data_IF_886616007941
#
_entry.id   IF_886616007941
#
_cell.length_a   1.000
_cell.length_b   1.000
_cell.length_c   1.000
_cell.angle_alpha   90.00
_cell.angle_beta   90.00
_cell.angle_gamma   90.00
#
_symmetry.space_group_name_H-M   'P 1'
#
loop_
_entity.id
_entity.type
_entity.pdbx_description
1 polymer ?
#
# COMPACT_ATOMS: atom_id res chain seq x y z
N UNK A 1 -35.84 -34.89 42.89
CA UNK A 1 -34.58 -35.20 42.78
C UNK A 1 -33.99 -35.17 41.44
N UNK A 2 -34.45 -34.05 40.39
CA UNK A 2 -32.84 -32.80 40.22
C UNK A 2 -31.75 -33.49 40.78
N UNK A 3 -30.97 -33.84 39.34
CA UNK A 3 -29.75 -33.61 39.34
C UNK A 3 -29.63 -32.60 37.69
N UNK A 4 -29.10 -31.58 38.14
CA UNK A 4 -29.64 -30.61 37.16
C UNK A 4 -28.41 -30.74 35.89
N UNK A 5 -29.04 -29.98 34.96
CA UNK A 5 -28.20 -30.26 33.16
C UNK A 5 -26.95 -29.33 33.71
N UNK A 6 -25.82 -30.25 32.89
CA UNK A 6 -24.59 -29.42 32.54
C UNK A 6 -24.12 -29.98 31.72
N UNK A 7 -25.10 -29.57 30.63
CA UNK A 7 -24.37 -29.31 29.37
C UNK A 7 -23.97 -27.94 29.31
N UNK A 8 -22.94 -27.16 29.08
CA UNK A 8 -22.65 -26.10 28.36
C UNK A 8 -21.34 -25.64 28.50
N UNK A 9 -20.56 -25.34 27.15
CA UNK A 9 -19.50 -24.40 26.95
C UNK A 9 -18.26 -24.88 27.64
N UNK A 10 -17.24 -24.85 27.07
CA UNK A 10 -15.68 -24.33 27.54
C UNK A 10 -16.15 -24.02 25.39
N UNK A 11 -16.74 -23.41 24.95
CA UNK A 11 -16.47 -22.52 23.55
C UNK A 11 -16.13 -20.60 24.11
N UNK A 12 -15.32 -20.78 24.65
CA UNK A 12 -15.38 -19.34 24.52
C UNK A 12 -13.89 -19.31 25.74
N UNK A 13 -12.98 -19.16 24.92
CA UNK A 13 -12.20 -18.20 24.97
C UNK A 13 -10.68 -17.88 23.42
N UNK A 14 -11.52 -18.61 22.31
CA UNK A 14 -11.65 -16.92 20.72
C UNK A 14 -12.17 -15.77 21.92
N UNK A 15 -11.83 -15.50 22.97
CA UNK A 15 -12.27 -13.91 22.68
C UNK A 15 -11.94 -13.21 21.09
N UNK A 16 -12.92 -12.46 20.76
CA UNK A 16 -13.10 -11.91 18.95
C UNK A 16 -11.61 -10.74 19.65
N UNK A 17 -10.30 -11.67 19.08
CA UNK A 17 -9.66 -10.41 19.08
C UNK A 17 -9.98 -9.32 17.91
N UNK A 18 -10.52 -8.46 18.12
CA UNK A 18 -10.87 -7.41 17.23
C UNK A 18 -9.27 -6.44 17.35
N UNK A 19 -8.36 -7.22 16.47
CA UNK A 19 -7.32 -6.54 15.64
C UNK A 19 -7.82 -5.34 15.43
N UNK A 20 -7.75 -4.31 16.04
CA UNK A 20 -7.52 -2.95 15.50
C UNK A 20 -6.62 -2.58 13.70
N UNK A 21 -7.72 -3.24 13.09
CA UNK A 21 -6.87 -2.82 11.66
C UNK A 21 -6.52 -1.18 10.99
N UNK A 22 -7.37 -0.38 11.78
CA UNK A 22 -7.10 1.03 11.65
C UNK A 22 -5.90 1.42 11.14
N UNK A 23 -4.91 0.44 11.83
CA UNK A 23 -3.52 1.46 11.61
C UNK A 23 -2.75 0.37 10.45
N UNK A 24 -3.63 -0.49 9.63
CA UNK A 24 -2.72 -1.49 8.52
C UNK A 24 -2.31 -0.48 7.43
N UNK A 25 -3.01 0.44 7.26
CA UNK A 25 -2.68 1.64 6.06
C UNK A 25 -1.89 2.31 6.27
N UNK A 26 -0.72 2.01 7.72
CA UNK A 26 0.42 3.13 8.25
C UNK A 26 1.16 1.79 8.20
N UNK A 27 1.00 0.57 8.95
CA UNK A 27 2.30 -0.40 9.76
C UNK A 27 1.33 -1.86 9.36
N UNK A 28 1.67 -1.63 8.14
CA UNK A 28 1.33 -3.08 7.50
C UNK A 28 2.74 -4.16 8.09
N UNK A 29 2.60 -4.95 9.16
CA UNK A 29 3.16 -6.22 9.48
C UNK A 29 4.07 -6.85 8.56
N UNK A 30 3.75 -7.06 7.06
CA UNK A 30 4.03 -7.78 6.25
C UNK A 30 4.97 -6.82 5.50
N UNK A 31 5.07 -5.75 6.02
CA UNK A 31 6.09 -4.68 4.81
C UNK A 31 6.56 -4.24 5.37
N UNK A 32 7.92 -3.99 4.94
CA UNK A 32 9.16 -3.54 5.53
C UNK A 32 8.66 -1.55 5.91
N UNK A 33 9.02 -0.92 7.09
CA UNK A 33 8.50 -0.24 7.19
C UNK A 33 7.07 0.50 7.50
N UNK A 34 6.34 -0.61 7.35
CA UNK A 34 5.33 -0.61 7.19
C UNK A 34 4.12 -0.33 5.90
N UNK A 35 4.75 0.06 4.56
CA UNK A 35 4.54 0.67 3.12
C UNK A 35 5.47 0.32 1.95
N UNK A 36 6.97 -0.66 2.50
CA UNK A 36 7.52 -0.73 1.33
C UNK A 36 7.60 -2.51 0.79
N UNK A 37 7.41 -2.62 0.04
CA UNK A 37 7.12 -3.79 -0.72
C UNK A 37 8.60 -4.62 -1.37
N UNK A 38 9.07 -5.77 -0.82
CA UNK A 38 10.03 -6.06 -1.92
C UNK A 38 11.60 -5.84 -1.00
N UNK A 39 11.41 -4.95 -0.47
CA UNK A 39 13.26 -4.05 0.15
C UNK A 39 13.62 -5.57 0.71
N UNK A 40 15.46 -5.38 0.56
CA UNK A 40 16.22 -5.87 1.18
C UNK A 40 16.33 -4.99 2.46
N UNK A 41 16.00 -5.48 3.99
CA UNK A 41 16.20 -5.03 4.99
C UNK A 41 17.76 -4.45 5.21
N UNK A 42 19.01 -5.07 4.56
CA UNK A 42 20.01 -5.04 4.85
C UNK A 42 21.16 -3.56 4.31
N UNK A 43 20.18 -3.33 3.02
CA UNK A 43 20.29 -2.44 2.15
C UNK A 43 20.19 -0.26 2.52
N UNK A 44 20.89 0.11 2.22
CA UNK A 44 20.68 1.84 2.49
C UNK A 44 19.24 2.42 2.03
N UNK A 45 18.59 3.09 2.37
CA UNK A 45 17.23 4.29 2.14
C UNK A 45 17.18 4.45 0.76
N UNK A 46 18.59 4.35 0.46
CA UNK A 46 18.16 5.52 -1.03
C UNK A 46 18.72 4.46 -2.16
N UNK A 47 18.01 4.10 -3.12
CA UNK A 47 18.38 2.70 -4.69
C UNK A 47 18.99 3.45 -5.58
N UNK A 48 20.83 3.33 -5.36
CA UNK A 48 21.89 4.32 -5.99
C UNK A 48 21.50 3.82 -7.63
N UNK A 49 21.16 2.61 -7.94
CA UNK A 49 21.57 1.41 -9.06
C UNK A 49 20.43 2.41 -10.84
N UNK A 50 21.13 3.32 -11.65
CA UNK A 50 20.81 3.95 -12.21
C UNK A 50 19.48 2.74 -13.04
N UNK A 51 19.44 1.27 -13.40
CA UNK A 51 18.63 0.84 -13.91
C UNK A 51 17.48 0.11 -12.96
N UNK A 52 17.39 0.47 -11.56
CA UNK A 52 16.10 0.60 -11.04
C UNK A 52 15.26 1.58 -11.00
N UNK A 53 16.04 2.88 -11.60
CA UNK A 53 15.41 4.26 -11.66
C UNK A 53 14.63 4.44 -12.68
N UNK A 54 13.20 5.25 -13.14
CA UNK A 54 12.36 5.62 -14.12
C UNK A 54 13.53 6.29 -14.64
N UNK A 55 13.34 5.81 -16.14
CA UNK A 55 14.20 6.53 -17.65
C UNK A 55 14.04 8.01 -17.95
N UNK A 56 14.96 8.90 -17.62
CA UNK A 56 14.61 10.46 -17.81
C UNK A 56 13.32 10.77 -16.53
N UNK A 57 13.88 10.17 -15.83
CA UNK A 57 13.07 10.97 -14.43
C UNK A 57 11.21 10.61 -14.75
N UNK A 58 10.81 9.91 -15.57
CA UNK A 58 9.44 9.89 -16.17
C UNK A 58 8.64 8.22 -15.92
N UNK A 59 7.89 8.42 -14.77
CA UNK A 59 7.29 7.55 -14.53
C UNK A 59 5.72 7.76 -15.06
N UNK A 60 5.61 6.50 -16.57
CA UNK A 60 3.84 6.57 -16.84
C UNK A 60 3.10 6.00 -15.71
N UNK A 61 2.23 6.74 -15.56
CA UNK A 61 0.76 6.06 -14.81
C UNK A 61 -0.32 5.56 -15.23
N UNK A 62 -0.93 4.68 -14.51
CA UNK A 62 -2.11 4.50 -14.68
C UNK A 62 -3.14 4.18 -13.38
N UNK A 63 -4.34 5.36 -13.49
CA UNK A 63 -4.87 5.24 -12.27
C UNK A 63 -6.14 4.19 -12.39
N UNK A 64 -6.79 3.49 -11.33
CA UNK A 64 -7.57 2.12 -11.33
C UNK A 64 -9.30 2.89 -11.04
N UNK A 65 -10.05 2.85 -12.40
CA UNK A 65 -11.25 3.13 -12.18
C UNK A 65 -12.20 3.20 -10.87
N UNK A 66 -11.61 1.93 -10.46
CA UNK A 66 -12.02 1.83 -8.53
C UNK A 66 -11.81 2.72 -7.44
N UNK A 67 -10.60 4.01 -7.90
CA UNK A 67 -10.26 4.84 -7.03
C UNK A 67 -10.51 6.31 -7.42
N UNK A 68 -11.04 5.95 -8.84
CA UNK A 68 -10.69 7.69 -9.40
C UNK A 68 -11.62 8.47 -8.95
N UNK A 69 -12.44 8.35 -7.88
CA UNK A 69 -12.94 9.25 -7.03
C UNK A 69 -11.94 10.18 -6.52
N UNK A 70 -10.42 9.59 -6.45
CA UNK A 70 -9.32 10.52 -5.99
C UNK A 70 -8.75 11.36 -6.50
N UNK A 71 -8.75 10.99 -8.58
CA UNK A 71 -7.86 11.59 -9.14
C UNK A 71 -7.30 12.91 -9.34
N UNK A 72 -8.15 13.61 -8.65
CA UNK A 72 -7.60 15.04 -8.25
C UNK A 72 -6.57 15.02 -6.95
N UNK A 73 -6.55 14.76 -6.12
CA UNK A 73 -5.94 14.78 -5.08
C UNK A 73 -4.69 13.85 -5.55
N UNK A 74 -4.35 12.74 -5.96
CA UNK A 74 -3.11 11.61 -6.70
C UNK A 74 -2.51 12.84 -7.98
N UNK A 75 -3.43 13.66 -8.79
CA UNK A 75 -2.79 15.22 -9.42
C UNK A 75 -2.16 16.04 -8.92
N UNK A 76 -2.54 16.40 -7.59
CA UNK A 76 -1.89 17.81 -6.77
C UNK A 76 -0.86 17.19 -6.05
N UNK A 77 -0.66 15.69 -6.21
CA UNK A 77 0.62 15.22 -5.22
C UNK A 77 1.43 14.95 -6.57
N UNK A 78 1.16 14.79 -7.57
CA UNK A 78 1.88 14.69 -8.48
C UNK A 78 2.89 16.21 -9.37
N UNK A 79 1.92 17.15 -9.06
CA UNK A 79 1.99 18.44 -9.45
C UNK A 79 2.94 18.99 -8.35
N UNK A 80 2.99 18.34 -6.98
CA UNK A 80 4.25 18.89 -6.13
C UNK A 80 5.52 18.31 -6.35
N UNK A 81 5.53 17.33 -6.60
CA UNK A 81 7.06 16.49 -7.72
C UNK A 81 7.12 17.47 -8.88
N UNK A 82 6.41 17.74 -9.52
CA UNK A 82 6.63 18.48 -10.73
C UNK A 82 7.07 19.67 -10.76
N UNK A 83 6.87 20.88 -9.58
CA UNK A 83 7.29 21.69 -9.08
C UNK A 83 8.41 21.86 -8.46
N UNK A 84 8.86 20.76 -7.44
CA UNK A 84 9.81 20.68 -6.74
C UNK A 84 11.17 19.87 -6.94
N UNK A 85 10.73 18.62 -8.05
CA UNK A 85 11.66 18.14 -8.40
C UNK A 85 12.39 18.05 -10.15
N UNK A 86 12.84 17.31 -10.92
CA UNK A 86 12.76 16.99 -12.21
C UNK A 86 12.24 15.67 -12.44
N UNK A 87 11.07 15.02 -11.48
CA UNK A 87 10.56 13.55 -11.83
C UNK A 87 9.10 14.28 -12.61
N UNK A 88 8.91 13.31 -13.02
CA UNK A 88 7.41 13.56 -14.12
C UNK A 88 6.32 12.36 -14.27
N UNK A 89 5.19 12.49 -13.44
CA UNK A 89 4.35 11.84 -13.45
C UNK A 89 3.30 12.02 -14.94
N UNK A 90 3.71 10.66 -16.01
CA UNK A 90 2.88 11.43 -17.22
C UNK A 90 1.59 9.71 -17.26
N UNK A 91 0.75 10.69 -18.29
CA UNK A 91 -0.40 9.13 -18.22
C UNK A 91 0.24 8.15 -18.95
N UNK A 92 -0.47 7.05 -18.79
CA UNK A 92 0.35 5.71 -19.80
C UNK A 92 -0.66 5.95 -20.70
N UNK A 93 0.67 5.51 -21.76
CA UNK A 93 -0.08 4.88 -23.49
C UNK A 93 0.58 3.36 -22.98
N UNK A 94 1.82 3.11 -23.52
CA UNK A 94 1.61 2.19 -24.55
C UNK A 94 3.18 1.28 -23.42
N UNK A 95 3.83 1.86 -22.39
CA UNK A 95 4.88 1.28 -21.96
C UNK A 95 4.48 0.35 -21.01
N UNK A 96 5.97 -0.30 -21.34
CA UNK A 96 5.51 -1.74 -20.43
C UNK A 96 5.80 -1.95 -19.22
N UNK A 97 6.47 -0.81 -18.44
CA UNK A 97 6.92 -0.43 -17.13
C UNK A 97 6.44 1.04 -16.80
N UNK A 98 5.50 0.74 -16.05
CA UNK A 98 4.12 1.98 -15.31
C UNK A 98 3.99 1.81 -14.16
N UNK A 99 3.26 2.51 -13.46
CA UNK A 99 2.63 2.69 -12.11
C UNK A 99 1.55 2.39 -12.34
N UNK A 100 0.83 1.18 -11.46
CA UNK A 100 -0.35 1.23 -11.67
C UNK A 100 -0.94 1.91 -10.33
N UNK A 101 -2.13 2.57 -10.28
CA UNK A 101 -2.55 2.54 -8.66
C UNK A 101 -3.80 1.70 -8.68
N UNK A 102 -3.95 1.54 -7.86
CA UNK A 102 -5.04 0.65 -7.58
C UNK A 102 -5.56 0.52 -5.75
N UNK A 103 -6.92 0.05 -5.71
CA UNK A 103 -7.49 -0.26 -4.64
C UNK A 103 -6.50 -1.50 -3.85
N UNK A 104 -5.91 -1.32 -2.79
CA UNK A 104 -4.65 -2.76 -2.21
C UNK A 104 -5.68 -2.74 -0.69
N UNK A 105 -5.03 -3.62 0.00
CA UNK A 105 -5.07 -3.90 1.23
C UNK A 105 -4.19 -2.65 2.06
N UNK A 106 -4.45 -1.21 2.21
CA UNK A 106 -3.81 -0.09 2.98
C UNK A 106 -2.94 0.41 1.61
N UNK A 107 -1.90 1.13 2.38
CA UNK A 107 -1.04 2.11 1.48
C UNK A 107 0.49 1.46 1.30
N UNK A 108 0.94 1.15 0.06
CA UNK A 108 2.24 0.56 -0.10
C UNK A 108 2.50 1.04 -1.46
N UNK A 109 3.61 0.42 -1.79
CA UNK A 109 4.50 0.42 -3.18
C UNK A 109 5.48 -0.27 -3.36
#
# INVERSE_FOLDING_TARGET
MLFFIAFLTLASALENLSVNLGDLPLQNPDLFGGDMLGVDVTDRNAIPQPHLKWPGAKGPYFIDDAISRYTKQMQKAMENYHDNTCGRFVPRTTEANYISIFAGQGCYS
#
